data_IF_664059089586
#
_entry.id   IF_664059089586
#
_cell.length_a   1.000
_cell.length_b   1.000
_cell.length_c   1.000
_cell.angle_alpha   90.00
_cell.angle_beta   90.00
_cell.angle_gamma   90.00
#
_symmetry.space_group_name_H-M   'P 1'
#
loop_
_entity.id
_entity.type
_entity.pdbx_description
1 polymer ?
#
# COMPACT_ATOMS: atom_id res chain seq x y z
N UNK A 1 -25.80 -39.88 56.23
CA UNK A 1 -25.89 -38.84 55.90
C UNK A 1 -25.28 -38.59 54.22
N UNK A 2 -26.68 -37.47 53.72
CA UNK A 2 -26.93 -37.21 52.92
C UNK A 2 -25.38 -35.92 52.47
N UNK A 3 -25.27 -35.58 51.28
CA UNK A 3 -25.32 -34.26 50.73
C UNK A 3 -24.26 -33.54 51.17
N UNK A 4 -22.98 -32.70 50.39
CA UNK A 4 -23.20 -31.84 48.85
C UNK A 4 -22.16 -31.99 47.77
N UNK A 5 -23.02 -31.89 46.88
CA UNK A 5 -21.96 -31.15 45.52
C UNK A 5 -21.30 -29.49 45.47
N UNK A 6 -20.18 -29.45 44.96
CA UNK A 6 -19.96 -28.10 44.50
C UNK A 6 -18.34 -28.55 44.31
N UNK A 7 -17.78 -28.93 43.06
CA UNK A 7 -17.97 -28.08 41.67
C UNK A 7 -16.61 -27.55 41.34
N UNK A 8 -15.88 -28.06 40.23
CA UNK A 8 -15.37 -27.81 38.76
C UNK A 8 -13.71 -26.40 39.11
N UNK A 9 -12.74 -26.51 38.59
CA UNK A 9 -11.75 -27.09 37.64
C UNK A 9 -10.79 -26.62 38.19
N UNK A 10 -9.38 -27.96 38.16
CA UNK A 10 -9.01 -28.66 36.91
C UNK A 10 -7.70 -27.99 36.31
N UNK A 11 -6.60 -28.60 37.68
CA UNK A 11 -5.20 -29.04 37.37
C UNK A 11 -4.46 -28.12 36.57
N UNK A 12 -3.49 -28.02 37.69
CA UNK A 12 -1.85 -27.39 37.05
C UNK A 12 -1.34 -28.89 36.60
N UNK A 13 -0.08 -28.17 36.11
CA UNK A 13 0.84 -29.55 36.38
C UNK A 13 1.35 -30.37 34.84
N UNK A 14 2.19 -29.94 34.51
CA UNK A 14 3.62 -29.21 34.47
C UNK A 14 4.74 -30.92 34.77
N UNK A 15 6.05 -30.50 34.35
CA UNK A 15 6.97 -30.85 34.68
C UNK A 15 7.70 -32.57 34.04
N UNK A 16 9.02 -32.28 33.13
CA UNK A 16 10.08 -33.22 33.51
C UNK A 16 9.54 -34.86 33.02
N UNK A 17 10.83 -35.51 32.71
CA UNK A 17 11.76 -35.43 32.41
C UNK A 17 12.49 -37.03 31.53
N UNK A 18 13.61 -36.97 30.52
CA UNK A 18 14.94 -37.51 30.66
C UNK A 18 14.25 -39.00 29.66
N UNK A 19 15.28 -39.16 28.80
CA UNK A 19 15.49 -40.62 28.17
C UNK A 19 16.12 -40.77 26.60
N UNK A 20 17.29 -40.94 26.56
CA UNK A 20 17.94 -41.42 24.93
C UNK A 20 17.74 -42.27 25.08
N UNK A 21 17.67 -43.16 24.11
CA UNK A 21 17.97 -44.67 23.62
C UNK A 21 16.91 -44.86 22.07
N UNK A 22 17.93 -44.99 21.05
CA UNK A 22 17.25 -44.72 19.57
C UNK A 22 17.00 -46.64 19.05
N UNK A 23 16.55 -46.76 18.11
CA UNK A 23 16.62 -47.46 16.52
C UNK A 23 15.87 -46.39 15.24
N UNK A 24 17.21 -47.12 14.36
CA UNK A 24 17.21 -47.16 13.27
C UNK A 24 16.40 -46.08 12.06
N UNK A 25 17.08 -45.65 11.23
CA UNK A 25 16.81 -44.80 9.91
C UNK A 25 15.87 -45.93 9.28
N UNK A 26 14.80 -44.79 8.65
CA UNK A 26 13.90 -45.73 7.73
C UNK A 26 13.97 -44.30 6.55
N UNK A 27 14.28 -44.82 5.51
CA UNK A 27 14.36 -43.35 4.45
C UNK A 27 13.30 -43.75 3.99
N UNK A 28 12.26 -42.95 3.30
CA UNK A 28 11.31 -42.40 2.34
C UNK A 28 10.69 -41.46 2.46
N UNK A 29 10.53 -40.27 1.66
CA UNK A 29 9.31 -39.48 0.76
C UNK A 29 8.28 -39.34 2.31
N UNK A 30 8.74 -38.03 3.29
CA UNK A 30 7.88 -36.93 3.37
C UNK A 30 8.15 -35.89 3.22
N UNK A 31 8.12 -35.70 1.88
CA UNK A 31 7.50 -34.34 1.49
C UNK A 31 7.60 -32.72 2.53
N UNK A 32 8.84 -31.38 2.37
CA UNK A 32 8.63 -31.05 3.04
C UNK A 32 7.58 -30.20 2.87
N UNK A 33 6.49 -29.28 3.99
CA UNK A 33 5.40 -29.04 4.47
C UNK A 33 5.72 -27.61 4.39
N UNK A 34 6.60 -26.90 4.61
CA UNK A 34 7.44 -25.52 4.53
C UNK A 34 7.54 -24.56 3.63
N UNK A 35 7.80 -24.61 2.70
CA UNK A 35 7.58 -24.02 1.16
C UNK A 35 6.18 -23.32 0.19
N UNK A 36 4.95 -23.88 0.70
CA UNK A 36 4.01 -23.57 0.02
C UNK A 36 3.25 -22.68 0.76
N UNK A 37 3.59 -22.47 1.71
CA UNK A 37 2.62 -21.64 3.17
C UNK A 37 2.96 -19.92 2.13
N UNK A 38 4.48 -19.64 1.42
CA UNK A 38 5.36 -18.18 1.72
C UNK A 38 5.22 -18.07 0.13
N UNK A 39 4.58 -18.82 -0.91
CA UNK A 39 4.06 -18.39 -1.85
C UNK A 39 2.87 -17.67 -1.95
N UNK A 40 2.21 -18.22 -1.63
CA UNK A 40 0.50 -17.57 -1.77
C UNK A 40 0.17 -16.00 -1.04
N UNK A 41 0.52 -15.85 0.04
CA UNK A 41 1.09 -14.88 1.24
C UNK A 41 1.86 -13.89 0.30
N UNK A 42 2.67 -14.04 0.02
CA UNK A 42 3.45 -13.35 -1.50
C UNK A 42 2.94 -12.55 -2.14
N UNK A 43 2.34 -13.37 -2.86
CA UNK A 43 1.25 -13.22 -4.17
C UNK A 43 -0.30 -12.54 -3.42
N UNK A 44 -0.58 -12.86 -2.99
CA UNK A 44 -1.58 -11.77 -1.74
C UNK A 44 -0.66 -10.46 -1.72
N UNK A 45 0.23 -10.54 -0.86
CA UNK A 45 0.80 -9.27 -0.46
C UNK A 45 0.82 -7.89 -2.17
N UNK A 46 1.37 -8.92 -2.75
CA UNK A 46 1.87 -7.86 -4.03
C UNK A 46 0.30 -7.62 -4.34
N UNK A 47 -0.79 -8.19 -4.79
CA UNK A 47 -2.16 -7.71 -5.40
C UNK A 47 -2.45 -6.69 -4.55
N UNK A 48 -2.17 -6.87 -2.94
CA UNK A 48 -2.88 -5.77 -2.05
C UNK A 48 -2.69 -4.71 -2.68
N UNK A 49 -0.87 -4.59 -2.54
CA UNK A 49 -0.10 -3.33 -2.99
C UNK A 49 -0.61 -2.71 -4.41
N UNK A 50 -0.73 -3.39 -5.13
CA UNK A 50 -1.08 -3.18 -6.58
C UNK A 50 -2.94 -2.74 -6.32
N UNK A 51 -3.30 -2.76 -5.86
CA UNK A 51 -4.89 -2.62 -5.72
C UNK A 51 -4.76 -1.03 -4.49
N UNK A 52 -4.29 -1.01 -3.98
CA UNK A 52 -3.99 0.42 -3.09
C UNK A 52 -2.94 1.58 -3.83
N UNK A 53 -2.32 0.91 -4.74
CA UNK A 53 -1.40 1.88 -5.56
C UNK A 53 -2.33 2.24 -6.87
N UNK A 54 -3.48 1.31 -7.41
CA UNK A 54 -4.69 1.90 -8.27
C UNK A 54 -6.24 2.67 -8.05
N UNK A 55 -5.71 2.48 -6.19
CA UNK A 55 -6.82 3.01 -5.59
C UNK A 55 -6.73 4.47 -5.37
N UNK A 56 -5.01 4.55 -4.95
CA UNK A 56 -4.68 6.13 -4.86
C UNK A 56 -4.32 7.01 -6.11
N UNK A 57 -4.42 6.52 -7.31
CA UNK A 57 -4.07 6.84 -8.60
C UNK A 57 -5.65 7.51 -9.04
N UNK A 58 -6.52 6.76 -8.67
CA UNK A 58 -7.79 7.39 -8.87
C UNK A 58 -8.40 8.22 -8.20
N UNK A 59 -8.41 7.74 -6.91
CA UNK A 59 -8.55 9.51 -5.77
C UNK A 59 -7.91 10.80 -6.40
N UNK A 60 -6.25 10.59 -6.73
CA UNK A 60 -5.88 11.76 -7.18
C UNK A 60 -6.13 12.03 -8.05
N UNK A 61 -6.92 11.32 -8.91
CA UNK A 61 -7.06 11.62 -10.21
C UNK A 61 -8.34 12.66 -10.44
N UNK A 62 -9.41 12.20 -9.60
CA UNK A 62 -11.26 12.42 -9.23
C UNK A 62 -10.37 13.84 -8.50
N UNK A 63 -10.07 14.02 -7.63
CA UNK A 63 -9.46 14.79 -6.98
C UNK A 63 -8.98 16.00 -7.65
N UNK A 64 -8.03 15.82 -8.50
CA UNK A 64 -7.47 16.81 -9.41
C UNK A 64 -8.56 17.50 -10.31
N UNK A 65 -9.75 16.41 -11.04
CA UNK A 65 -10.59 16.77 -11.73
C UNK A 65 -11.80 17.92 -10.80
N UNK A 66 -12.14 17.40 -9.58
CA UNK A 66 -12.68 17.63 -8.75
C UNK A 66 -12.60 19.45 -8.70
N UNK A 67 -10.80 19.94 -8.07
CA UNK A 67 -10.45 21.31 -7.82
C UNK A 67 -10.51 21.76 -9.16
N UNK A 68 -9.99 21.29 -10.59
CA UNK A 68 -10.01 21.60 -11.61
C UNK A 68 -11.62 22.55 -12.01
N UNK A 69 -12.72 21.67 -11.32
CA UNK A 69 -13.92 22.18 -11.64
C UNK A 69 -14.08 23.55 -10.76
N UNK A 70 -14.07 23.34 -9.36
CA UNK A 70 -13.82 24.22 -8.35
C UNK A 70 -13.53 25.55 -8.72
N UNK A 71 -12.09 25.47 -9.06
CA UNK A 71 -11.42 26.83 -9.44
C UNK A 71 -12.14 27.66 -11.30
N UNK A 72 -12.51 26.60 -11.47
CA UNK A 72 -12.77 27.30 -13.13
C UNK A 72 -14.90 27.81 -12.33
N UNK A 73 -15.08 27.05 -11.70
CA UNK A 73 -16.54 27.60 -11.52
C UNK A 73 -16.10 29.06 -10.05
N UNK A 74 -14.58 29.08 -9.63
CA UNK A 74 -14.21 29.91 -9.25
C UNK A 74 -14.46 31.48 -10.08
N UNK A 75 -13.20 30.52 -11.07
CA UNK A 75 -12.33 31.59 -12.39
C UNK A 75 -13.58 32.91 -12.98
N UNK A 76 -15.16 31.62 -13.22
CA UNK A 76 -16.26 32.35 -14.20
C UNK A 76 -17.04 33.48 -13.36
N UNK A 77 -17.14 32.72 -11.99
CA UNK A 77 -18.36 33.62 -11.40
C UNK A 77 -17.66 34.85 -10.46
N UNK A 78 -18.52 35.18 -9.74
CA UNK A 78 -18.22 36.65 -8.90
C UNK A 78 -16.56 36.37 -8.10
N UNK A 79 -15.55 37.37 -8.34
CA UNK A 79 -14.52 36.87 -7.11
C UNK A 79 -13.98 37.98 -5.84
N UNK A 80 -15.77 37.63 -4.80
CA UNK A 80 -15.82 37.91 -3.94
C UNK A 80 -14.55 37.72 -2.98
N UNK A 81 -14.76 35.99 -2.83
CA UNK A 81 -13.68 35.09 -2.15
C UNK A 81 -12.54 34.11 -2.76
N UNK A 82 -11.43 34.18 -2.08
CA UNK A 82 -10.08 34.18 -2.68
C UNK A 82 -10.07 32.60 -3.60
N UNK A 83 -9.24 32.32 -4.51
CA UNK A 83 -9.02 31.04 -5.10
C UNK A 83 -8.84 29.56 -4.65
N UNK A 84 -10.00 28.96 -4.74
CA UNK A 84 -9.81 27.36 -4.27
C UNK A 84 -8.62 26.74 -4.43
N UNK A 85 -8.15 26.71 -2.72
CA UNK A 85 -6.69 25.98 -2.64
C UNK A 85 -6.69 24.26 -1.70
N UNK A 86 -6.11 23.31 -2.85
CA UNK A 86 -6.14 22.30 -2.53
C UNK A 86 -4.82 21.80 -1.50
N UNK A 87 -4.58 22.65 -0.72
CA UNK A 87 -3.64 22.23 0.45
C UNK A 87 -4.47 21.67 1.58
N UNK A 88 -4.10 20.64 1.78
CA UNK A 88 -5.13 19.86 2.79
C UNK A 88 -6.48 19.21 2.57
N UNK A 89 -6.14 19.07 1.18
CA UNK A 89 -6.96 18.14 0.23
C UNK A 89 -6.22 16.61 0.50
N UNK A 90 -7.09 15.85 0.72
CA UNK A 90 -6.77 14.26 1.08
C UNK A 90 -5.83 13.66 -0.24
N UNK A 91 -6.55 13.97 -1.38
CA UNK A 91 -5.94 13.39 -2.70
C UNK A 91 -4.62 14.02 -2.87
N UNK A 92 -4.64 15.41 -2.42
CA UNK A 92 -3.42 16.19 -2.68
C UNK A 92 -2.06 15.73 -2.06
N UNK A 93 -2.37 15.81 -0.95
CA UNK A 93 -1.51 15.29 0.46
C UNK A 93 -1.14 13.98 0.53
N UNK A 94 -1.91 12.80 -0.40
CA UNK A 94 -1.66 11.81 -0.73
C UNK A 94 -0.02 12.21 -1.64
N UNK A 95 -0.58 12.82 -2.48
CA UNK A 95 0.17 12.66 -3.83
C UNK A 95 1.68 13.38 -3.57
N UNK A 96 1.43 14.42 -2.60
CA UNK A 96 2.77 14.90 -2.30
C UNK A 96 3.80 14.64 -1.74
N UNK A 97 3.85 13.35 -1.10
CA UNK A 97 5.30 12.92 -0.52
C UNK A 97 5.80 11.81 -2.08
N UNK A 98 5.10 12.16 -3.22
CA UNK A 98 5.28 11.46 -4.50
C UNK A 98 6.11 12.78 -5.68
N UNK A 99 5.52 13.80 -5.33
CA UNK A 99 6.59 14.77 -6.00
C UNK A 99 7.94 15.05 -6.00
N UNK A 100 8.51 15.36 -7.62
CA UNK A 100 9.99 15.31 -7.25
C UNK A 100 10.56 16.50 -6.12
N UNK A 101 11.70 15.85 -5.83
CA UNK A 101 12.67 16.83 -5.02
C UNK A 101 12.96 18.12 -5.94
N UNK A 102 13.02 17.77 -7.10
CA UNK A 102 13.53 19.17 -8.37
C UNK A 102 12.80 19.64 -9.16
N UNK A 103 12.34 20.21 -9.64
CA UNK A 103 12.47 20.90 -11.21
C UNK A 103 11.03 21.54 -11.12
N UNK A 104 10.07 22.07 -11.85
CA UNK A 104 8.93 23.15 -11.19
C UNK A 104 7.82 22.35 -10.26
N UNK A 105 7.90 21.49 -10.17
CA UNK A 105 6.81 20.37 -9.42
C UNK A 105 7.27 20.04 -8.49
N UNK A 106 8.49 20.22 -7.83
CA UNK A 106 9.22 20.36 -6.52
C UNK A 106 8.62 21.54 -5.50
N UNK A 107 8.07 22.50 -6.07
CA UNK A 107 7.39 23.66 -5.01
C UNK A 107 6.32 23.29 -4.53
N UNK A 108 5.86 22.35 -5.21
CA UNK A 108 4.23 21.60 -4.86
C UNK A 108 4.55 20.67 -3.47
N UNK A 109 5.73 20.31 -2.84
CA UNK A 109 5.62 19.55 -2.23
C UNK A 109 5.88 20.47 -0.46
N UNK A 110 5.78 21.29 -0.65
CA UNK A 110 6.39 22.19 0.69
C UNK A 110 5.16 23.46 0.13
N UNK A 111 4.27 23.88 -0.53
CA UNK A 111 3.64 25.30 -1.03
C UNK A 111 2.49 25.29 0.33
N UNK A 112 2.46 26.54 0.75
CA UNK A 112 1.24 26.44 1.48
C UNK A 112 0.04 26.63 0.36
N UNK A 113 0.05 27.02 -0.54
CA UNK A 113 -0.99 27.15 -1.47
C UNK A 113 -0.92 26.85 -2.72
N UNK A 114 -1.71 26.60 -3.19
CA UNK A 114 -2.09 25.45 -4.67
C UNK A 114 -3.46 26.02 -5.23
N UNK A 115 -2.98 26.73 -6.29
CA UNK A 115 -4.24 26.49 -6.91
C UNK A 115 -4.86 25.97 -8.21
N UNK A 116 -5.88 25.33 -8.60
CA UNK A 116 -5.43 24.33 -9.53
C UNK A 116 -6.48 25.52 -11.01
N UNK A 117 -5.34 26.57 -11.37
CA UNK A 117 -5.17 26.84 -12.55
C UNK A 117 -4.77 25.86 -13.90
N UNK A 118 -4.57 26.54 -15.17
CA UNK A 118 -5.00 25.86 -15.94
C UNK A 118 -3.11 24.88 -16.75
N UNK A 119 -2.11 25.96 -15.80
CA UNK A 119 -0.55 25.60 -15.53
C UNK A 119 -0.72 24.51 -14.50
N UNK A 120 -1.11 24.52 -13.44
CA UNK A 120 -0.65 23.62 -12.36
C UNK A 120 -1.68 22.35 -12.25
N UNK A 121 -2.28 22.02 -12.78
CA UNK A 121 -3.26 21.34 -13.49
C UNK A 121 -2.45 19.91 -13.97
N UNK A 122 -2.28 20.93 -15.02
CA UNK A 122 -0.97 20.06 -16.22
C UNK A 122 0.28 19.49 -15.70
N UNK A 123 0.81 20.36 -14.72
CA UNK A 123 2.03 19.88 -13.88
C UNK A 123 1.52 18.59 -13.14
N UNK A 124 0.11 18.80 -12.53
CA UNK A 124 -0.01 18.06 -11.43
C UNK A 124 -0.46 16.58 -12.19
N UNK A 125 -1.33 16.86 -13.35
CA UNK A 125 -1.87 16.05 -14.18
C UNK A 125 -0.35 15.09 -14.79
N UNK A 126 0.70 15.16 -14.81
CA UNK A 126 1.91 15.06 -15.69
C UNK A 126 2.98 14.15 -14.19
N UNK A 127 2.55 14.69 -13.20
CA UNK A 127 3.33 13.94 -12.17
C UNK A 127 2.07 12.46 -11.58
N UNK A 128 0.82 12.60 -11.40
CA UNK A 128 0.50 11.13 -11.53
C UNK A 128 0.88 10.69 -12.58
N UNK A 129 0.99 11.03 -13.92
CA UNK A 129 1.36 9.82 -14.77
C UNK A 129 2.36 9.35 -14.91
N UNK A 130 3.93 9.81 -14.44
CA UNK A 130 4.88 10.03 -14.06
C UNK A 130 4.72 8.42 -13.00
N UNK A 131 3.96 9.03 -11.56
CA UNK A 131 3.78 8.22 -10.69
C UNK A 131 3.47 6.24 -10.80
N UNK A 132 2.47 6.89 -11.91
CA UNK A 132 1.27 5.32 -12.42
C UNK A 132 2.70 4.51 -13.13
N UNK A 133 3.25 5.78 -14.25
CA UNK A 133 3.82 4.63 -15.11
C UNK A 133 5.62 4.14 -14.02
N UNK A 134 5.44 4.62 -13.50
CA UNK A 134 6.67 3.99 -12.47
C UNK A 134 6.28 2.99 -11.55
N UNK A 135 5.20 2.76 -10.46
CA UNK A 135 4.64 1.80 -10.27
C UNK A 135 3.90 0.40 -11.19
N UNK A 136 3.81 1.20 -12.00
CA UNK A 136 3.60 -0.30 -13.55
C UNK A 136 4.92 -0.82 -13.89
N UNK A 137 5.88 0.03 -13.91
CA UNK A 137 7.04 -0.46 -14.54
C UNK A 137 7.97 -1.33 -13.01
N UNK A 138 7.76 -1.09 -11.96
CA UNK A 138 8.02 -1.37 -10.89
C UNK A 138 7.54 -3.34 -10.68
N UNK A 139 6.22 -3.09 -11.25
CA UNK A 139 5.04 -4.23 -11.01
C UNK A 139 5.53 -5.27 -12.05
N UNK A 140 6.41 -4.88 -13.34
CA UNK A 140 6.76 -5.55 -14.44
C UNK A 140 8.23 -6.23 -14.07
N UNK A 141 8.89 -5.31 -13.53
CA UNK A 141 10.16 -5.48 -13.31
C UNK A 141 10.47 -6.55 -12.72
N UNK A 142 9.45 -7.07 -11.20
CA UNK A 142 10.15 -8.35 -11.23
C UNK A 142 10.11 -9.31 -11.22
N UNK A 143 9.01 -9.52 -12.42
CA UNK A 143 8.94 -10.97 -13.55
C UNK A 143 10.44 -11.30 -14.38
N UNK A 144 11.06 -10.09 -14.66
CA UNK A 144 12.26 -10.38 -15.62
C UNK A 144 13.34 -11.08 -15.30
N UNK A 145 13.63 -10.71 -13.62
CA UNK A 145 15.20 -10.95 -13.24
C UNK A 145 15.50 -12.52 -13.10
N UNK A 146 14.39 -13.24 -13.26
CA UNK A 146 14.65 -15.25 -13.13
C UNK A 146 14.75 -15.42 -14.38
N UNK A 147 14.75 -15.47 -15.18
CA UNK A 147 14.98 -15.84 -16.55
C UNK A 147 16.61 -15.92 -17.49
N UNK A 148 17.53 -15.16 -16.21
CA UNK A 148 18.54 -15.25 -16.94
C UNK A 148 19.78 -15.31 -16.18
N UNK A 149 19.38 -16.30 -15.58
CA UNK A 149 20.50 -17.14 -14.34
C UNK A 149 20.43 -18.97 -14.95
N UNK A 150 20.70 -19.50 -15.98
CA UNK A 150 20.95 -20.18 -16.19
C UNK A 150 21.83 -20.59 -17.92
N UNK A 151 23.12 -20.13 -18.00
CA UNK A 151 24.28 -20.82 -18.88
C UNK A 151 25.40 -21.29 -18.06
#
# INVERSE_FOLDING_TARGET
MDMMTMGLMGTVVGASAMGIAGIAKSAADNLLPGMALNGTNKHQMRSQIHSQRCEAIQQWRCGLAGARDAYRQWSCGPRVDDPPNVVGDEWFEGLRPHLPSTGEAAKFRTAHEVHCDNPTLMQLSLQIGRVEKEWTEEAKGRRRRRRNRDQ
#
